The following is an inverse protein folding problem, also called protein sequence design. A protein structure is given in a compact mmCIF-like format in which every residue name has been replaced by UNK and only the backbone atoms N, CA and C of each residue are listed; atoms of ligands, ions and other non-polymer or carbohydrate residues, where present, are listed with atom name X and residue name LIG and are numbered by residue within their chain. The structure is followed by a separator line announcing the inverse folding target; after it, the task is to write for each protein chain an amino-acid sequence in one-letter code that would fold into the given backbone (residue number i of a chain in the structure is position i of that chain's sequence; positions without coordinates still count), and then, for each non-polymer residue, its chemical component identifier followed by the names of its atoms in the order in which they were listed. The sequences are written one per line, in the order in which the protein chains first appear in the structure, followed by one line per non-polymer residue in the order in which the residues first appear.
data_IF_189443566898
#
_entry.id   IF_189443566898
#
_cell.length_a   1.000
_cell.length_b   1.000
_cell.length_c   1.000
_cell.angle_alpha   90.00
_cell.angle_beta   90.00
_cell.angle_gamma   90.00
#
_symmetry.space_group_name_H-M   'P 1'
#
loop_
_entity.id
_entity.type
_entity.pdbx_description
1 polymer ?
#
# COMPACT_ATOMS: atom_id res chain seq x y z
N UNK A 1 22.80 -2.25 7.69
CA UNK A 1 22.58 -0.99 6.82
C UNK A 1 21.68 -2.08 5.71
N UNK A 2 20.41 -2.50 5.59
CA UNK A 2 19.94 -2.88 4.66
C UNK A 2 19.10 -2.37 3.34
N UNK A 3 18.55 -1.25 3.69
CA UNK A 3 17.81 0.02 2.79
C UNK A 3 18.77 -0.12 1.57
N UNK A 4 19.47 -0.05 1.22
CA UNK A 4 20.28 0.18 -0.12
C UNK A 4 19.93 -0.78 -1.38
N UNK A 5 19.92 -2.01 -0.85
CA UNK A 5 20.17 -3.10 -1.57
C UNK A 5 18.44 -3.61 -1.69
N UNK A 6 17.80 -3.35 -1.04
CA UNK A 6 16.68 -3.77 -1.05
C UNK A 6 15.75 -2.60 -2.26
N UNK A 7 16.42 -1.33 -2.44
CA UNK A 7 15.67 -0.56 -3.43
C UNK A 7 16.25 -0.65 -4.42
N UNK A 8 17.33 -1.66 -4.99
CA UNK A 8 18.10 -2.54 -5.83
C UNK A 8 16.84 -2.98 -6.87
N UNK A 9 16.28 -3.87 -6.44
CA UNK A 9 14.89 -4.82 -6.81
C UNK A 9 13.97 -4.04 -7.85
N UNK A 10 14.35 -3.82 -9.23
CA UNK A 10 13.34 -3.20 -10.13
C UNK A 10 11.92 -3.62 -9.94
N UNK A 11 11.72 -5.51 -9.54
CA UNK A 11 10.48 -6.23 -9.36
C UNK A 11 9.61 -5.76 -8.55
N UNK A 12 10.13 -5.27 -7.25
CA UNK A 12 9.27 -4.64 -6.05
C UNK A 12 8.74 -3.42 -6.30
N UNK A 13 9.42 -2.40 -7.02
CA UNK A 13 8.21 -1.46 -7.51
C UNK A 13 7.46 -1.38 -8.36
N UNK A 14 7.52 -2.22 -9.78
CA UNK A 14 6.62 -2.68 -10.18
C UNK A 14 5.73 -3.27 -9.89
N UNK A 15 5.90 -4.15 -8.88
CA UNK A 15 4.31 -5.06 -7.67
C UNK A 15 3.92 -3.65 -7.10
N UNK A 16 5.22 -3.35 -6.38
CA UNK A 16 4.09 -1.86 -5.59
C UNK A 16 3.38 -1.13 -6.16
N UNK A 17 4.13 -0.13 -7.81
CA UNK A 17 2.84 0.26 -8.59
C UNK A 17 2.20 -0.53 -9.29
N UNK A 18 2.00 -1.87 -9.29
CA UNK A 18 0.93 -2.82 -9.60
C UNK A 18 -0.62 -3.19 -8.65
N UNK A 19 0.32 -3.15 -7.62
CA UNK A 19 -0.88 -3.06 -5.77
C UNK A 19 -1.62 -1.69 -6.35
N UNK A 20 -0.67 -0.38 -6.07
CA UNK A 20 -1.17 1.23 -5.93
C UNK A 20 -2.52 0.89 -6.81
N UNK A 21 -2.46 0.61 -7.81
CA UNK A 21 -3.37 1.02 -9.15
C UNK A 21 -4.77 -0.05 -8.62
N UNK A 22 -4.29 -1.45 -8.55
CA UNK A 22 -5.50 -1.86 -7.44
C UNK A 22 -6.12 -1.13 -6.70
N UNK A 23 -5.42 -0.59 -6.23
CA UNK A 23 -6.10 -0.01 -4.69
C UNK A 23 -7.08 1.43 -5.11
N UNK A 24 -6.62 1.79 -6.08
CA UNK A 24 -7.06 2.87 -7.08
C UNK A 24 -8.28 2.29 -7.81
N UNK A 25 -8.29 1.29 -8.25
CA UNK A 25 -9.09 0.52 -9.52
C UNK A 25 -10.76 1.43 -9.00
N UNK A 26 -11.61 1.27 -7.81
CA UNK A 26 -12.18 1.82 -7.75
C UNK A 26 -12.84 3.19 -8.66
N UNK A 27 -12.01 4.22 -8.00
CA UNK A 27 -11.77 5.27 -8.02
C UNK A 27 -11.99 5.79 -9.40
N UNK A 28 -11.38 5.14 -10.62
CA UNK A 28 -11.27 4.81 -12.01
C UNK A 28 -12.38 4.39 -12.14
N UNK A 29 -13.10 3.47 -11.96
CA UNK A 29 -14.59 3.07 -12.06
C UNK A 29 -15.39 4.04 -12.46
N UNK A 30 -15.24 5.06 -11.23
CA UNK A 30 -16.27 5.85 -10.93
C UNK A 30 -16.12 7.02 -11.89
N UNK A 31 -14.80 7.41 -12.20
CA UNK A 31 -14.35 8.59 -12.92
C UNK A 31 -14.89 8.23 -14.32
N UNK A 32 -14.96 6.88 -14.78
CA UNK A 32 -15.08 6.55 -15.86
C UNK A 32 -16.69 6.41 -16.23
N UNK A 33 -17.30 5.92 -15.40
CA UNK A 33 -18.72 5.29 -15.33
C UNK A 33 -20.05 6.77 -15.10
N UNK A 34 -19.31 7.61 -14.62
CA UNK A 34 -20.51 8.84 -14.41
C UNK A 34 -21.38 8.68 -13.69
N UNK A 35 -21.14 7.44 -12.76
CA UNK A 35 -22.32 6.48 -12.09
C UNK A 35 -23.09 7.79 -11.10
N UNK A 36 -24.58 8.37 -11.20
CA UNK A 36 -24.92 9.05 -10.58
C UNK A 36 -25.10 8.59 -9.32
N UNK A 37 -25.12 7.48 -8.68
CA UNK A 37 -25.33 7.03 -7.41
C UNK A 37 -24.22 7.43 -6.47
N UNK A 38 -23.09 7.64 -6.46
CA UNK A 38 -22.37 8.01 -5.70
C UNK A 38 -21.80 9.97 -5.80
N UNK A 39 -22.52 10.28 -6.78
CA UNK A 39 -22.05 12.01 -7.16
C UNK A 39 -22.59 12.63 -6.45
N UNK A 40 -24.31 12.30 -5.65
CA UNK A 40 -24.75 12.52 -4.44
C UNK A 40 -24.16 12.74 -2.92
N UNK A 41 -22.97 12.81 -2.86
CA UNK A 41 -22.35 12.73 -1.43
C UNK A 41 -21.53 11.38 -1.35
N UNK A 42 -20.68 10.84 -2.16
CA UNK A 42 -19.95 9.56 -2.43
C UNK A 42 -18.35 9.92 -2.47
N UNK A 43 -17.93 11.49 -2.36
CA UNK A 43 -16.82 11.65 -1.80
C UNK A 43 -15.75 11.19 -0.67
N UNK A 44 -16.80 11.01 0.38
CA UNK A 44 -16.80 10.32 1.56
C UNK A 44 -16.10 8.70 1.63
N UNK A 45 -16.89 8.14 1.14
CA UNK A 45 -16.71 6.98 1.15
C UNK A 45 -15.46 6.34 0.39
N UNK A 46 -15.22 7.04 -0.60
CA UNK A 46 -13.82 7.13 -1.50
C UNK A 46 -12.98 7.28 -0.26
N UNK A 47 -12.88 8.30 0.22
CA UNK A 47 -11.81 8.55 1.12
C UNK A 47 -11.06 7.21 2.18
N UNK A 48 -12.44 6.68 2.82
CA UNK A 48 -12.81 5.55 3.97
C UNK A 48 -12.30 4.21 2.91
N UNK A 49 -12.49 3.78 1.97
CA UNK A 49 -12.35 2.87 1.05
C UNK A 49 -11.01 2.95 0.91
N UNK A 50 -10.38 4.01 0.36
CA UNK A 50 -9.21 3.90 -0.04
C UNK A 50 -8.26 4.26 1.08
N UNK A 51 -8.26 5.07 2.37
CA UNK A 51 -7.81 4.39 3.60
C UNK A 51 -7.81 3.69 4.29
N UNK A 52 -8.84 2.31 3.88
CA UNK A 52 -8.73 1.38 4.50
C UNK A 52 -8.09 0.06 3.41
N UNK A 53 -8.04 0.35 2.45
CA UNK A 53 -7.04 -0.49 1.69
C UNK A 53 -5.66 -0.41 1.57
N UNK A 54 -5.02 1.32 2.17
CA UNK A 54 -3.77 1.42 2.21
C UNK A 54 -3.31 1.02 3.61
N UNK A 55 -4.12 0.69 4.42
CA UNK A 55 -4.21 0.18 5.72
C UNK A 55 -3.94 -1.35 5.54
N UNK A 56 -4.72 -2.16 4.73
CA UNK A 56 -4.39 -3.33 4.05
C UNK A 56 -3.25 -3.81 4.08
N UNK A 57 -2.86 -3.12 2.53
CA UNK A 57 -1.53 -2.98 2.69
C UNK A 57 -0.31 -3.26 3.17
N UNK A 58 -0.54 -2.41 4.09
CA UNK A 58 0.50 -2.17 5.23
C UNK A 58 0.63 -3.14 6.30
N UNK A 59 -0.79 -3.77 6.59
CA UNK A 59 -0.93 -4.86 7.56
C UNK A 59 0.21 -5.96 6.75
N UNK A 60 -0.48 -5.78 5.30
CA UNK A 60 -0.38 -7.51 4.91
C UNK A 60 1.58 -7.11 4.67
N UNK A 61 2.07 -6.37 4.25
CA UNK A 61 3.18 -6.06 4.15
C UNK A 61 3.69 -6.40 5.30
N UNK A 62 3.93 -6.08 6.51
CA UNK A 62 3.79 -6.23 8.48
C UNK A 62 3.96 -7.66 8.53
N UNK A 63 2.81 -8.45 8.02
CA UNK A 63 2.26 -10.17 8.41
C UNK A 63 3.21 -10.89 7.82
N UNK A 64 3.44 -10.36 6.23
CA UNK A 64 4.68 -11.48 5.41
C UNK A 64 6.13 -11.14 5.75
N UNK A 65 6.18 -10.00 6.04
CA UNK A 65 8.00 -10.30 6.24
C UNK A 65 8.10 -10.82 7.86
N UNK A 66 6.89 -10.65 8.55
CA UNK A 66 7.20 -10.94 10.26
C UNK A 66 6.98 -12.78 9.94
N UNK A 67 5.98 -13.36 9.34
CA UNK A 67 6.08 -14.62 8.94
C UNK A 67 6.65 -15.21 8.56
N UNK A 68 7.37 -14.45 7.42
CA UNK A 68 9.19 -15.09 6.82
C UNK A 68 10.02 -15.56 7.82
N UNK A 69 10.37 -14.54 8.56
CA UNK A 69 11.15 -14.27 9.50
C UNK A 69 10.71 -15.45 10.72
N UNK A 70 9.54 -15.49 11.07
CA UNK A 70 9.72 -16.82 12.26
C UNK A 70 9.69 -18.03 11.77
N UNK A 71 8.99 -18.43 10.11
CA UNK A 71 9.11 -19.47 10.19
C UNK A 71 10.48 -20.29 9.49
N UNK A 72 11.61 -18.81 9.15
CA UNK A 72 13.16 -19.16 9.47
C UNK A 72 13.59 -19.57 11.12
N UNK A 73 13.03 -18.83 11.65
CA UNK A 73 13.48 -18.93 13.46
C UNK A 73 13.10 -20.78 14.01
N UNK A 74 11.80 -21.07 13.01
CA UNK A 74 11.50 -22.54 13.61
C UNK A 74 12.02 -23.06 12.99
N UNK A 75 12.51 -23.08 11.54
CA UNK A 75 13.31 -24.13 11.00
C UNK A 75 15.25 -23.90 11.53
N UNK A 76 15.32 -23.13 11.76
CA UNK A 76 16.97 -22.79 12.08
C UNK A 76 17.15 -22.77 14.17
N UNK A 77 15.56 -23.47 14.56
CA UNK A 77 15.63 -23.42 15.92
C UNK A 77 16.36 -22.37 16.66
N UNK A 78 16.05 -20.86 15.83
CA UNK A 78 16.95 -19.83 16.57
C UNK A 78 15.51 -19.23 17.17
N UNK A 79 15.32 -18.78 18.27
CA UNK A 79 14.40 -18.35 18.79
C UNK A 79 14.24 -16.91 19.41
N UNK A 80 15.95 -16.50 19.77
CA UNK A 80 15.90 -15.05 20.38
C UNK A 80 17.27 -14.34 19.63
N UNK A 81 18.27 -15.69 18.87
CA UNK A 81 19.56 -14.91 18.51
C UNK A 81 18.85 -14.15 17.24
N UNK A 82 19.90 -13.19 16.34
CA UNK A 82 20.15 -12.32 15.61
C UNK A 82 19.74 -13.27 14.14
N UNK A 83 19.20 -12.80 13.67
CA UNK A 83 18.92 -13.38 11.94
C UNK A 83 19.84 -13.25 11.09
N UNK A 84 20.42 -14.21 10.20
CA UNK A 84 21.56 -13.54 9.25
C UNK A 84 21.39 -12.08 8.10
N UNK A 85 21.75 -11.50 7.97
CA UNK A 85 21.46 -10.82 7.04
C UNK A 85 20.93 -10.39 6.11
N UNK A 86 21.04 -11.42 5.36
CA UNK A 86 20.51 -12.63 4.14
C UNK A 86 18.92 -12.43 4.41
N UNK A 87 18.60 -13.34 5.71
CA UNK A 87 17.00 -13.36 5.46
C UNK A 87 16.76 -11.83 6.16
N UNK A 88 17.13 -10.93 7.02
CA UNK A 88 16.68 -10.12 6.56
C UNK A 88 16.21 -9.10 6.06
N UNK A 89 17.42 -8.85 4.81
CA UNK A 89 16.91 -8.19 3.63
C UNK A 89 16.38 -8.66 2.73
N UNK A 90 15.67 -10.51 2.68
CA UNK A 90 14.66 -11.11 2.21
C UNK A 90 13.31 -10.64 2.74
N UNK A 91 13.11 -10.53 4.24
CA UNK A 91 12.32 -10.27 4.66
C UNK A 91 11.94 -8.82 4.54
N UNK A 92 13.01 -7.64 4.45
CA UNK A 92 12.33 -6.46 4.04
C UNK A 92 11.97 -6.31 2.59
N UNK A 93 12.57 -7.19 1.85
CA UNK A 93 11.59 -7.26 0.24
C UNK A 93 10.73 -7.56 0.21
N UNK A 94 10.13 -8.98 0.82
CA UNK A 94 9.23 -8.79 1.15
C UNK A 94 8.02 -7.61 1.50
N UNK A 95 8.74 -6.96 2.17
CA UNK A 95 7.49 -5.81 3.13
C UNK A 95 7.45 -4.69 2.07
N UNK A 96 9.13 -4.11 1.30
CA UNK A 96 8.71 -3.27 0.61
C UNK A 96 7.78 -2.98 -0.28
N UNK A 97 7.24 -3.99 -1.35
CA UNK A 97 6.39 -3.60 -2.37
C UNK A 97 4.69 -2.91 -1.63
N UNK A 98 4.74 -3.70 -0.82
CA UNK A 98 3.69 -3.49 -0.22
C UNK A 98 3.66 -1.95 0.77
N UNK A 99 4.49 -1.80 0.82
CA UNK A 99 4.76 -0.19 2.05
C UNK A 99 4.86 0.19 0.56
N UNK A 100 5.85 0.36 -0.21
CA UNK A 100 5.60 1.35 -1.18
C UNK A 100 4.57 1.50 -1.78
N UNK A 101 3.14 0.45 -2.35
CA UNK A 101 1.87 0.56 -2.65
C UNK A 101 1.48 1.26 -1.75
N UNK A 102 1.48 1.30 0.26
CA UNK A 102 0.91 2.26 1.00
C UNK A 102 0.89 3.69 0.59
N UNK A 103 2.27 3.65 0.51
CA UNK A 103 2.90 4.98 0.42
C UNK A 103 2.53 5.90 -0.84
N UNK A 104 2.24 5.19 -1.90
CA UNK A 104 2.02 5.72 -3.09
C UNK A 104 0.37 6.39 -3.23
N UNK A 105 -0.76 4.83 -2.72
CA UNK A 105 -1.90 4.89 -2.49
C UNK A 105 -2.40 6.33 -1.46
N UNK A 106 -1.53 6.50 -0.72
CA UNK A 106 -2.11 7.56 0.56
C UNK A 106 -1.62 8.79 -0.06
N UNK A 107 -0.27 9.02 -1.27
CA UNK A 107 0.34 10.42 -2.12
C UNK A 107 -0.93 10.43 -2.73
N UNK A 108 -1.37 9.81 -3.64
CA UNK A 108 -2.50 9.56 -4.62
C UNK A 108 -3.99 9.84 -4.00
N UNK A 109 -4.48 9.80 -2.69
CA UNK A 109 -5.28 10.36 -2.14
C UNK A 109 -5.35 11.89 -1.27
N UNK A 110 -3.94 12.16 -0.89
CA UNK A 110 -3.84 13.37 -0.86
C UNK A 110 -4.03 14.23 -1.70
N UNK A 111 -3.58 14.14 -3.25
CA UNK A 111 -3.59 14.51 -4.30
C UNK A 111 -4.85 15.34 -4.91
N UNK A 112 -5.50 13.79 -4.63
CA UNK A 112 -7.08 14.34 -4.93
C UNK A 112 -7.97 14.92 -4.38
N UNK A 113 -7.60 14.47 -2.88
CA UNK A 113 -8.25 15.70 -1.69
C UNK A 113 -8.31 17.19 -2.17
N UNK A 114 -6.88 17.39 -2.26
CA UNK A 114 -6.20 18.78 -3.10
C UNK A 114 -6.89 19.27 -3.88
N UNK A 115 -7.13 17.98 -5.15
CA UNK A 115 -7.82 18.74 -6.47
C UNK A 115 -8.99 19.26 -6.37
N UNK A 116 -9.75 18.35 -5.70
CA UNK A 116 -11.34 18.28 -5.09
C UNK A 116 -11.32 19.61 -4.20
N UNK A 117 -10.59 20.00 -3.58
CA UNK A 117 -10.75 21.34 -2.52
C UNK A 117 -10.41 22.56 -3.67
N UNK A 118 -9.69 22.47 -4.42
CA UNK A 118 -9.01 23.66 -5.30
C UNK A 118 -10.43 23.69 -6.01
N UNK A 119 -10.89 22.55 -6.75
CA UNK A 119 -11.91 22.62 -7.99
C UNK A 119 -13.44 23.13 -7.60
N UNK A 120 -13.61 23.33 -6.63
CA UNK A 120 -15.02 23.63 -6.28
C UNK A 120 -16.04 22.29 -6.21
N UNK A 121 -15.70 21.14 -6.79
CA UNK A 121 -16.48 20.06 -6.60
C UNK A 121 -16.39 18.91 -5.10
N UNK A 122 -17.15 20.08 -4.31
CA UNK A 122 -17.19 19.53 -3.15
C UNK A 122 -18.78 19.97 -3.12
N UNK A 123 -19.68 18.26 -3.30
CA UNK A 123 -21.14 17.92 -3.13
C UNK A 123 -21.44 18.37 -1.45
N UNK A 124 -20.76 19.52 -1.34
CA UNK A 124 -21.64 20.15 0.41
C UNK A 124 -22.30 20.72 -0.22
N UNK A 125 -24.02 21.14 -0.21
CA UNK A 125 -24.95 21.81 -0.03
C UNK A 125 -25.97 21.16 -0.13
#
# INVERSE_FOLDING_TARGET
MPLKNAFKNKKNYIFGGILSFIGFLPFIIESILNIPALNSGGGEWYVYATGLIATLYFLIGFIWGDLYSANIRRKTKNWDGPLPEEVNTSAWNRRLPWWMATVLVVILLVVISLIFTFTGHYPYC
#
